data_IF_196366928269
#
_entry.id   IF_196366928269
#
_cell.length_a   1.000
_cell.length_b   1.000
_cell.length_c   1.000
_cell.angle_alpha   90.00
_cell.angle_beta   90.00
_cell.angle_gamma   90.00
#
_symmetry.space_group_name_H-M   'P 1'
#
loop_
_entity.id
_entity.type
_entity.pdbx_description
1 polymer ?
#
# COMPACT_ATOMS: atom_id res chain seq x y z
N UNK A 1 23.14 19.39 -4.78
CA UNK A 1 21.86 18.07 -5.40
C UNK A 1 20.71 19.07 -6.14
N UNK A 2 20.77 19.16 -7.16
CA UNK A 2 19.68 19.72 -8.08
C UNK A 2 17.98 18.65 -7.33
N UNK A 3 17.04 19.67 -6.74
CA UNK A 3 16.34 18.88 -6.42
C UNK A 3 15.05 19.73 -7.99
N UNK A 4 14.12 18.35 -8.04
CA UNK A 4 13.78 18.21 -9.31
C UNK A 4 11.57 18.28 -9.12
N UNK A 5 11.50 18.87 -7.86
CA UNK A 5 10.37 18.59 -7.03
C UNK A 5 10.56 19.33 -5.60
N UNK A 6 9.73 20.13 -5.90
CA UNK A 6 9.33 21.31 -4.55
C UNK A 6 7.82 21.19 -4.01
N UNK A 7 7.61 21.20 -3.14
CA UNK A 7 6.17 21.53 -2.17
C UNK A 7 6.24 22.09 -0.97
N UNK A 8 5.03 23.34 -1.24
CA UNK A 8 4.40 24.17 -0.61
C UNK A 8 3.02 23.56 -0.18
N UNK A 9 2.68 23.70 1.23
CA UNK A 9 2.05 23.22 2.38
C UNK A 9 1.42 24.53 2.95
N UNK A 10 -0.06 24.93 3.08
CA UNK A 10 -0.26 26.03 3.41
C UNK A 10 -0.03 26.30 5.15
N UNK A 11 0.86 27.01 5.43
CA UNK A 11 0.94 27.18 6.88
C UNK A 11 1.96 25.82 7.83
N UNK A 12 2.56 25.32 6.32
CA UNK A 12 4.19 24.51 7.41
C UNK A 12 4.88 24.78 6.06
N UNK A 13 6.15 25.13 6.81
CA UNK A 13 7.92 25.84 6.17
C UNK A 13 8.46 24.61 5.67
N UNK A 14 9.36 24.70 4.84
CA UNK A 14 10.05 23.50 4.56
C UNK A 14 11.38 24.02 4.81
N UNK A 15 12.37 23.64 4.42
CA UNK A 15 14.06 24.29 4.63
C UNK A 15 14.44 24.75 3.61
N UNK A 16 13.61 25.00 2.07
CA UNK A 16 14.45 24.95 0.80
C UNK A 16 14.65 26.51 0.49
N UNK A 17 16.34 26.20 0.21
CA UNK A 17 17.12 28.09 -0.18
C UNK A 17 17.13 27.98 -1.37
N UNK A 18 16.83 27.62 -2.21
CA UNK A 18 16.15 27.53 -3.63
C UNK A 18 15.63 29.61 -3.97
N UNK A 19 15.88 29.83 -4.93
CA UNK A 19 15.73 31.21 -5.21
C UNK A 19 13.86 31.50 -5.70
N UNK A 20 13.53 30.82 -6.40
CA UNK A 20 11.90 30.27 -6.84
C UNK A 20 11.29 29.54 -5.42
N UNK A 21 11.70 28.62 -4.57
CA UNK A 21 11.44 28.00 -3.98
C UNK A 21 11.40 28.48 -2.42
N UNK A 22 11.91 28.94 -2.28
CA UNK A 22 12.36 29.42 -0.44
C UNK A 22 11.26 29.10 0.35
N UNK A 23 11.95 28.52 1.22
CA UNK A 23 11.11 27.68 2.35
C UNK A 23 9.88 26.92 2.07
N UNK A 24 10.38 26.22 0.70
CA UNK A 24 9.36 25.37 0.35
C UNK A 24 10.01 23.83 1.39
N UNK A 25 9.54 22.83 1.15
CA UNK A 25 9.59 21.49 1.33
C UNK A 25 10.32 20.95 -0.01
N UNK A 26 11.41 20.30 0.07
CA UNK A 26 12.72 20.01 -0.87
C UNK A 26 12.10 18.21 -1.08
N UNK A 27 11.44 17.73 -2.45
CA UNK A 27 11.38 16.03 -2.41
C UNK A 27 12.14 15.63 -3.27
N UNK A 28 12.63 14.47 -2.60
CA UNK A 28 13.23 12.91 -3.79
C UNK A 28 12.55 12.66 -4.60
N UNK A 29 11.53 11.83 -4.30
CA UNK A 29 10.21 11.39 -5.10
C UNK A 29 9.15 12.16 -4.54
N UNK A 30 7.92 11.50 -5.39
CA UNK A 30 6.90 11.95 -5.84
C UNK A 30 5.97 10.99 -6.53
N UNK A 31 5.33 10.24 -6.07
CA UNK A 31 4.33 9.31 -7.09
C UNK A 31 2.95 9.46 -6.96
N UNK A 32 1.98 9.79 -7.86
CA UNK A 32 0.74 9.47 -7.83
C UNK A 32 0.49 9.17 -9.18
N UNK A 33 -0.99 8.92 -8.86
CA UNK A 33 -1.71 7.93 -9.93
C UNK A 33 -3.12 8.40 -10.13
N UNK A 34 -3.73 7.70 -11.54
CA UNK A 34 -5.36 7.71 -11.85
C UNK A 34 -5.51 7.01 -12.60
N UNK A 35 -6.56 5.97 -11.63
CA UNK A 35 -6.85 4.96 -12.56
C UNK A 35 -7.97 5.33 -13.45
N UNK A 36 -8.88 4.86 -14.18
CA UNK A 36 -9.71 4.85 -14.44
C UNK A 36 -10.32 3.17 -14.91
N UNK A 37 -11.13 2.41 -13.65
CA UNK A 37 -11.68 1.36 -14.01
C UNK A 37 -12.43 0.81 -14.98
N UNK A 38 -11.94 -0.39 -16.00
CA UNK A 38 -13.21 -0.67 -17.18
C UNK A 38 -14.09 -0.71 -16.56
N UNK A 39 -15.35 -0.05 -16.89
CA UNK A 39 -16.89 -0.82 -16.88
C UNK A 39 -17.03 -2.25 -16.99
N UNK A 40 -17.53 -2.91 -15.97
CA UNK A 40 -17.84 -4.34 -16.26
C UNK A 40 -18.79 -4.98 -17.36
N UNK A 41 -20.06 -3.68 -18.01
CA UNK A 41 -20.58 -3.53 -18.96
C UNK A 41 -20.60 -2.77 -19.79
N UNK A 42 -19.82 -3.36 -21.42
CA UNK A 42 -20.31 -2.59 -22.38
C UNK A 42 -21.68 -2.11 -22.59
N UNK A 43 -22.63 -1.44 -22.48
CA UNK A 43 -23.95 -0.66 -22.91
C UNK A 43 -23.76 -1.25 -24.52
N UNK A 44 -24.31 -2.25 -25.09
CA UNK A 44 -24.79 -1.77 -26.85
C UNK A 44 -25.31 -0.66 -27.18
N UNK A 45 -25.33 0.48 -25.85
CA UNK A 45 -25.91 1.86 -26.49
C UNK A 45 -25.32 2.91 -25.69
N UNK A 46 -23.59 2.73 -26.53
CA UNK A 46 -22.80 4.08 -26.40
C UNK A 46 -21.72 4.00 -25.43
N UNK A 47 -20.87 4.90 -25.69
CA UNK A 47 -19.63 5.05 -24.81
C UNK A 47 -19.72 6.00 -23.83
N UNK A 48 -20.30 5.23 -22.46
CA UNK A 48 -19.84 5.59 -21.28
C UNK A 48 -19.34 4.62 -20.46
N UNK A 49 -18.07 4.81 -19.91
CA UNK A 49 -18.17 4.38 -18.21
C UNK A 49 -18.90 4.35 -17.19
N UNK A 50 -18.85 3.24 -16.46
CA UNK A 50 -19.98 3.38 -15.50
C UNK A 50 -19.07 3.34 -14.27
N UNK A 51 -18.17 3.41 -14.20
CA UNK A 51 -17.00 3.74 -13.28
C UNK A 51 -16.54 4.96 -12.87
N UNK A 52 -15.79 5.70 -11.79
CA UNK A 52 -15.23 7.04 -11.88
C UNK A 52 -13.54 6.27 -11.55
N UNK A 53 -13.08 7.21 -12.12
CA UNK A 53 -11.44 7.60 -11.89
C UNK A 53 -11.37 7.60 -10.37
N UNK A 54 -10.24 6.67 -10.01
CA UNK A 54 -10.11 6.38 -8.82
C UNK A 54 -8.50 7.32 -8.90
N UNK A 55 -8.10 7.69 -7.91
CA UNK A 55 -6.95 8.72 -7.63
C UNK A 55 -6.39 8.05 -6.31
N UNK A 56 -4.99 7.85 -6.44
CA UNK A 56 -3.89 7.54 -5.51
C UNK A 56 -3.57 8.75 -4.80
N UNK A 57 -3.46 8.53 -3.49
CA UNK A 57 -2.73 8.91 -2.78
C UNK A 57 -1.42 9.79 -3.13
N UNK A 58 -0.84 10.95 -2.71
CA UNK A 58 0.42 11.33 -3.12
C UNK A 58 1.33 11.28 -2.29
N UNK A 59 2.28 10.03 -2.66
CA UNK A 59 3.49 9.46 -1.90
C UNK A 59 4.48 10.18 -2.46
N UNK A 60 5.49 11.05 -1.45
CA UNK A 60 6.44 11.54 -1.65
C UNK A 60 7.59 11.03 -0.38
N UNK A 61 9.14 11.48 -0.96
CA UNK A 61 10.26 11.13 0.28
C UNK A 61 10.63 12.50 0.07
N UNK A 62 11.19 12.52 1.22
CA UNK A 62 12.47 14.00 1.57
C UNK A 62 13.27 13.76 2.50
N UNK A 63 14.15 14.83 3.16
CA UNK A 63 15.27 14.49 4.60
C UNK A 63 14.12 15.18 5.05
N UNK A 64 14.77 15.14 6.75
CA UNK A 64 13.99 15.32 7.79
C UNK A 64 14.49 17.11 7.84
N UNK A 65 13.33 17.97 8.02
CA UNK A 65 13.55 19.33 8.22
C UNK A 65 12.77 19.96 9.12
N UNK A 66 12.45 20.96 9.24
CA UNK A 66 11.71 21.64 10.26
C UNK A 66 10.15 21.61 9.78
N UNK A 67 9.70 21.15 8.71
CA UNK A 67 8.42 20.99 8.53
C UNK A 67 8.05 19.48 8.79
N UNK A 68 8.94 18.61 9.71
CA UNK A 68 8.88 17.17 9.88
C UNK A 68 8.09 17.21 11.30
N UNK A 69 8.76 17.86 12.48
CA UNK A 69 7.30 18.15 13.87
C UNK A 69 6.05 18.17 12.84
N UNK A 70 6.00 19.17 12.60
CA UNK A 70 4.73 19.89 12.40
C UNK A 70 3.86 18.70 11.28
N UNK A 71 4.31 18.02 10.06
CA UNK A 71 4.07 16.74 9.58
C UNK A 71 3.46 15.62 10.45
N UNK A 72 3.85 15.32 11.20
CA UNK A 72 3.94 14.51 12.23
C UNK A 72 2.88 14.72 12.84
N UNK A 73 2.43 16.13 13.45
CA UNK A 73 1.81 16.80 14.28
C UNK A 73 0.15 16.57 13.54
N UNK A 74 0.12 17.03 12.26
CA UNK A 74 -1.25 17.14 11.23
C UNK A 74 -1.24 15.99 10.95
N UNK A 75 -0.31 14.53 10.89
CA UNK A 75 -0.58 13.20 10.86
C UNK A 75 -1.50 12.74 11.59
N UNK A 76 -0.91 12.85 13.25
CA UNK A 76 -1.97 12.50 14.54
C UNK A 76 -3.07 13.16 14.90
N UNK A 77 -3.36 14.07 14.26
CA UNK A 77 -4.30 14.90 14.57
C UNK A 77 -5.67 14.62 13.53
N UNK A 78 -4.75 14.48 12.48
CA UNK A 78 -6.09 14.42 11.24
C UNK A 78 -6.50 15.57 11.01
N UNK A 79 -5.17 16.67 10.99
CA UNK A 79 -6.02 17.99 10.27
C UNK A 79 -5.87 18.28 9.22
N UNK A 80 -7.29 18.62 8.72
CA UNK A 80 -6.84 19.17 7.10
C UNK A 80 -6.57 20.06 7.11
N UNK A 81 -5.85 20.29 6.01
CA UNK A 81 -4.82 21.62 5.28
C UNK A 81 -5.91 21.86 4.06
N UNK A 82 -5.99 23.48 3.80
CA UNK A 82 -6.60 23.73 3.00
C UNK A 82 -6.16 23.61 1.16
N UNK A 83 -4.54 23.87 1.34
CA UNK A 83 -4.24 23.57 0.52
C UNK A 83 -2.62 23.33 -0.11
N UNK A 84 -1.83 22.21 -0.79
CA UNK A 84 -0.92 21.67 -1.03
C UNK A 84 -0.48 21.91 -2.57
N UNK A 85 0.78 22.40 -3.28
CA UNK A 85 0.89 22.42 -4.21
C UNK A 85 2.52 21.97 -4.38
N UNK A 86 2.40 21.47 -5.90
CA UNK A 86 4.14 20.94 -6.17
C UNK A 86 4.15 21.58 -7.21
N UNK A 87 5.38 21.96 -7.24
CA UNK A 87 6.46 22.04 -8.95
C UNK A 87 7.45 21.47 -9.00
N UNK A 88 7.47 20.56 -10.51
CA UNK A 88 8.12 19.89 -10.79
C UNK A 88 8.94 20.61 -11.68
N UNK A 89 9.99 20.49 -11.86
CA UNK A 89 11.43 21.27 -12.48
C UNK A 89 12.42 19.97 -13.64
N UNK A 90 12.62 20.64 -14.61
CA UNK A 90 13.33 20.16 -15.26
C UNK A 90 14.89 21.15 -16.06
N UNK A 91 15.68 20.77 -16.06
CA UNK A 91 16.66 21.40 -16.70
C UNK A 91 16.33 21.90 -18.30
N UNK A 92 16.29 22.88 -18.72
CA UNK A 92 15.73 23.04 -20.38
C UNK A 92 17.32 23.17 -21.25
N UNK A 93 17.45 23.53 -22.39
CA UNK A 93 18.65 23.64 -23.26
C UNK A 93 19.71 24.02 -22.50
N UNK A 94 19.40 25.09 -21.93
CA UNK A 94 20.92 25.82 -21.06
C UNK A 94 20.93 25.41 -20.11
N UNK A 95 20.41 24.38 -19.24
CA UNK A 95 20.72 23.79 -18.28
C UNK A 95 19.99 24.72 -17.13
N UNK A 96 19.17 25.39 -17.02
CA UNK A 96 18.16 26.68 -16.48
C UNK A 96 16.90 25.66 -16.00
N UNK A 97 16.93 25.46 -14.61
CA UNK A 97 15.57 24.74 -14.15
C UNK A 97 14.26 25.67 -14.72
N UNK A 98 13.35 25.05 -15.15
CA UNK A 98 12.31 25.09 -15.52
C UNK A 98 11.13 24.32 -15.01
N UNK A 99 10.29 25.06 -14.94
CA UNK A 99 8.84 24.21 -14.12
C UNK A 99 7.88 24.00 -15.34
N UNK A 100 8.12 22.57 -15.33
CA UNK A 100 7.21 21.41 -16.54
C UNK A 100 5.98 20.86 -16.50
N UNK A 101 5.50 20.63 -14.74
CA UNK A 101 4.66 20.48 -14.30
C UNK A 101 4.23 20.80 -12.66
N UNK A 102 2.99 21.17 -12.58
CA UNK A 102 2.21 21.78 -11.76
C UNK A 102 0.94 20.88 -11.46
N UNK A 103 0.96 20.59 -9.69
CA UNK A 103 -0.18 19.56 -8.99
C UNK A 103 -0.37 20.66 -7.43
N UNK A 104 -1.48 21.20 -8.08
CA UNK A 104 -2.42 21.79 -6.87
C UNK A 104 -3.63 20.79 -6.25
N UNK A 105 -3.64 20.09 -4.90
CA UNK A 105 -4.38 19.64 -3.96
C UNK A 105 -4.98 20.55 -3.15
N UNK A 106 -6.29 20.47 -2.79
CA UNK A 106 -7.14 20.91 -1.96
C UNK A 106 -7.78 20.36 -0.77
N UNK A 107 -8.09 20.10 0.56
CA UNK A 107 -8.48 20.03 1.55
C UNK A 107 -7.47 18.74 1.77
N UNK A 108 -6.02 19.16 1.98
CA UNK A 108 -5.78 18.30 1.82
C UNK A 108 -5.60 17.03 3.55
N UNK A 109 -4.91 16.04 3.65
CA UNK A 109 -4.42 15.26 4.81
C UNK A 109 -3.92 14.82 4.78
N UNK A 110 -2.70 14.62 5.63
CA UNK A 110 -1.46 14.27 6.07
C UNK A 110 -1.94 12.18 6.62
N UNK A 111 -1.90 11.72 5.36
CA UNK A 111 -2.41 10.31 5.62
C UNK A 111 -1.22 9.46 6.35
N UNK A 112 0.04 9.69 6.24
CA UNK A 112 1.14 9.13 6.73
C UNK A 112 2.52 9.33 6.59
N UNK A 113 3.48 9.26 7.88
CA UNK A 113 4.70 9.77 7.86
C UNK A 113 5.47 8.92 8.46
N UNK A 114 6.43 8.41 7.76
CA UNK A 114 6.89 7.11 8.04
C UNK A 114 8.57 7.86 8.43
N UNK A 115 9.29 7.70 9.38
CA UNK A 115 10.89 8.00 9.15
C UNK A 115 11.78 7.42 9.20
N UNK A 116 13.24 7.43 8.84
CA UNK A 116 14.02 6.18 8.85
C UNK A 116 15.41 6.88 8.20
N UNK A 117 16.52 5.83 9.09
CA UNK A 117 17.92 6.85 9.07
C UNK A 117 18.20 5.80 7.80
N UNK A 118 18.77 6.39 6.33
CA UNK A 118 19.64 5.98 5.20
C UNK A 118 20.63 6.20 5.19
N UNK A 119 21.91 5.05 5.24
CA UNK A 119 23.42 5.07 5.49
C UNK A 119 24.03 5.95 4.46
N UNK A 120 24.82 7.19 4.79
CA UNK A 120 24.76 8.17 3.67
C UNK A 120 24.18 9.15 2.88
N UNK A 121 23.07 9.41 3.49
CA UNK A 121 22.34 10.65 3.22
C UNK A 121 21.74 11.04 4.59
N UNK A 122 21.56 10.23 5.87
CA UNK A 122 21.01 10.63 6.82
C UNK A 122 19.76 10.55 7.14
N UNK A 123 18.69 11.26 8.05
CA UNK A 123 17.24 11.09 8.24
C UNK A 123 16.07 11.26 6.87
N UNK A 124 15.78 10.56 6.53
CA UNK A 124 15.07 10.46 5.79
C UNK A 124 13.47 9.87 6.32
N UNK A 125 12.22 10.86 5.82
CA UNK A 125 11.13 10.08 5.59
C UNK A 125 10.51 9.99 4.71
N UNK A 126 8.85 9.20 4.29
CA UNK A 126 7.98 8.87 3.63
C UNK A 126 6.83 9.60 3.75
N UNK A 127 6.24 10.08 3.15
CA UNK A 127 4.88 10.84 3.51
C UNK A 127 3.95 10.81 2.44
N UNK A 128 2.76 10.23 2.61
CA UNK A 128 1.53 10.17 2.50
C UNK A 128 0.68 11.50 2.36
N UNK A 129 0.04 11.99 1.00
CA UNK A 129 -0.96 12.78 1.20
C UNK A 129 -2.46 12.66 0.53
N UNK A 130 -3.32 12.77 1.25
CA UNK A 130 -4.87 12.67 0.36
C UNK A 130 -5.31 13.99 0.71
N UNK A 131 -5.93 13.93 -0.26
CA UNK A 131 -6.95 15.18 -0.71
C UNK A 131 -8.06 14.92 -1.55
N UNK A 132 -9.29 16.06 -1.65
CA UNK A 132 -10.12 15.85 -2.22
C UNK A 132 -10.50 16.43 -3.51
N UNK A 133 -9.85 17.31 -3.72
CA UNK A 133 -9.33 18.22 -5.66
C UNK A 133 -8.17 17.97 -5.97
N UNK A 134 -7.63 17.50 -7.19
CA UNK A 134 -6.17 18.08 -7.82
C UNK A 134 -6.68 19.16 -8.96
N UNK A 135 -5.92 19.75 -9.33
CA UNK A 135 -5.68 20.25 -10.38
C UNK A 135 -4.44 19.92 -11.09
N UNK A 136 -3.88 19.58 -12.63
CA UNK A 136 -2.80 19.42 -13.06
C UNK A 136 -2.43 20.28 -13.85
N UNK A 137 -1.54 20.87 -13.93
CA UNK A 137 -0.88 22.40 -15.37
C UNK A 137 0.30 21.38 -15.65
N UNK A 138 0.30 20.99 -17.00
CA UNK A 138 1.57 20.63 -17.81
C UNK A 138 2.20 21.95 -18.65
N UNK A 139 3.50 22.53 -18.95
CA UNK A 139 4.06 23.50 -19.83
C UNK A 139 4.48 22.63 -21.13
N UNK A 140 4.17 22.36 -22.20
CA UNK A 140 4.27 21.77 -23.27
C UNK A 140 5.50 22.56 -24.17
N UNK A 141 6.54 22.52 -24.12
CA UNK A 141 7.57 23.15 -24.94
C UNK A 141 6.94 23.88 -26.29
N UNK A 142 5.67 24.25 -26.20
CA UNK A 142 5.49 25.19 -27.78
C UNK A 142 4.42 26.32 -26.94
N UNK A 143 3.82 27.23 -27.31
CA UNK A 143 3.01 28.17 -26.48
C UNK A 143 1.68 27.35 -26.35
N UNK A 144 0.87 27.09 -25.49
CA UNK A 144 -0.82 26.84 -24.93
C UNK A 144 -0.80 25.49 -24.97
N UNK A 145 -0.84 24.52 -24.55
CA UNK A 145 -2.01 23.71 -23.77
C UNK A 145 -1.54 23.68 -22.72
N UNK A 146 -2.63 24.27 -22.09
CA UNK A 146 -3.02 24.59 -20.28
C UNK A 146 -4.35 23.54 -20.20
N UNK A 147 -4.25 22.21 -20.53
CA UNK A 147 -4.80 21.23 -19.79
C UNK A 147 -5.04 21.10 -18.23
N UNK A 148 -6.35 21.87 -18.03
CA UNK A 148 -6.93 22.01 -16.45
C UNK A 148 -7.64 20.65 -16.16
N UNK A 149 -6.90 19.83 -15.84
CA UNK A 149 -8.08 18.54 -15.85
C UNK A 149 -8.10 18.36 -14.31
N UNK A 150 -9.55 18.84 -13.53
CA UNK A 150 -9.66 18.85 -12.34
C UNK A 150 -10.56 17.18 -11.73
N UNK A 151 -9.84 16.63 -10.80
CA UNK A 151 -10.73 15.75 -10.36
C UNK A 151 -11.42 16.02 -8.73
N UNK A 152 -12.67 15.68 -8.62
CA UNK A 152 -13.18 15.86 -6.96
C UNK A 152 -12.87 13.89 -6.25
N UNK A 153 -12.29 13.92 -5.32
CA UNK A 153 -12.35 12.52 -4.50
C UNK A 153 -13.66 12.68 -3.21
N UNK A 154 -13.90 11.56 -3.10
CA UNK A 154 -15.25 11.82 -2.08
C UNK A 154 -14.34 10.97 -0.82
N UNK A 155 -13.86 12.14 0.60
CA UNK A 155 -13.24 11.99 1.43
C UNK A 155 -13.89 11.73 3.01
N UNK A 156 -14.59 10.76 2.76
CA UNK A 156 -15.38 9.63 3.95
C UNK A 156 -14.27 10.71 5.45
N UNK A 157 -14.46 11.19 5.72
CA UNK A 157 -13.68 12.03 7.09
C UNK A 157 -14.59 11.43 7.81
N UNK A 158 -14.24 10.81 8.85
CA UNK A 158 -15.51 10.96 9.95
C UNK A 158 -15.14 11.43 10.79
N UNK A 159 -15.68 12.78 10.94
CA UNK A 159 -15.63 14.05 12.03
C UNK A 159 -15.80 13.92 13.20
N UNK A 160 -15.81 13.42 14.19
CA UNK A 160 -15.79 13.44 15.34
C UNK A 160 -16.73 15.52 15.81
N UNK A 161 -17.96 15.72 15.56
CA UNK A 161 -18.16 16.52 15.72
C UNK A 161 -18.22 16.81 17.25
N UNK A 162 -17.11 17.62 17.63
CA UNK A 162 -17.48 18.41 18.66
C UNK A 162 -18.51 19.33 18.83
N UNK A 163 -19.79 18.87 19.52
CA UNK A 163 -20.61 19.69 19.58
C UNK A 163 -20.63 21.63 19.76
N UNK A 164 -20.97 22.39 19.28
CA UNK A 164 -20.84 23.64 19.64
C UNK A 164 -21.93 24.43 20.16
N UNK A 165 -22.11 25.00 21.36
CA UNK A 165 -22.34 26.03 21.89
C UNK A 165 -24.35 25.96 22.22
N UNK A 166 -24.83 26.03 23.44
CA UNK A 166 -25.50 26.82 23.85
C UNK A 166 -26.69 26.38 23.90
N UNK A 167 -27.40 25.42 25.26
CA UNK A 167 -29.12 25.79 25.19
C UNK A 167 -28.24 25.86 26.68
N UNK A 168 -28.32 26.18 27.81
CA UNK A 168 -28.54 26.35 29.39
C UNK A 168 -30.38 25.73 29.07
N UNK A 169 -30.44 24.99 30.53
CA UNK A 169 -31.41 24.67 30.98
C UNK A 169 -31.70 23.18 30.20
N UNK A 170 -31.17 21.86 30.60
CA UNK A 170 -31.75 21.46 32.14
C UNK A 170 -31.07 20.24 32.08
N UNK A 171 -29.73 20.74 33.38
CA UNK A 171 -29.45 19.90 33.99
C UNK A 171 -29.91 19.06 34.95
N UNK A 172 -29.24 18.18 35.74
CA UNK A 172 -30.22 17.18 36.71
C UNK A 172 -31.13 16.33 36.45
N UNK A 173 -31.29 15.56 35.33
CA UNK A 173 -32.35 14.42 35.58
C UNK A 173 -31.18 12.99 34.98
N UNK A 174 -30.70 13.03 33.75
CA UNK A 174 -30.03 11.74 32.92
C UNK A 174 -28.96 11.50 33.41
N UNK A 175 -28.28 11.93 34.65
CA UNK A 175 -26.93 11.41 35.53
C UNK A 175 -26.78 10.28 35.86
N UNK A 176 -28.86 9.24 35.98
CA UNK A 176 -28.98 7.97 36.62
C UNK A 176 -29.84 6.85 35.55
N UNK A 177 -29.48 7.20 34.37
CA UNK A 177 -30.06 6.36 33.51
C UNK A 177 -28.92 5.79 32.16
N UNK A 178 -28.11 6.36 32.31
CA UNK A 178 -27.04 5.94 31.19
C UNK A 178 -25.95 4.65 31.67
N UNK A 179 -26.09 3.85 32.76
CA UNK A 179 -25.60 3.07 33.01
C UNK A 179 -25.84 1.50 32.32
N UNK A 180 -26.70 1.34 30.92
CA UNK A 180 -27.00 0.30 30.57
C UNK A 180 -26.80 0.34 28.92
N UNK A 181 -25.71 1.41 28.45
CA UNK A 181 -25.67 0.45 27.43
C UNK A 181 -24.30 1.36 27.13
N UNK A 182 -23.17 0.90 27.68
CA UNK A 182 -22.36 0.47 27.22
C UNK A 182 -22.26 -0.63 26.15
N UNK A 183 -22.43 -0.49 25.15
CA UNK A 183 -22.19 -1.59 24.23
C UNK A 183 -20.35 -1.21 24.27
N UNK A 184 -19.80 -2.84 24.70
CA UNK A 184 -18.68 -2.76 24.50
C UNK A 184 -18.14 -2.50 23.39
N UNK A 185 -17.51 -1.73 23.32
CA UNK A 185 -16.21 -1.65 22.18
C UNK A 185 -14.92 -2.51 22.28
N UNK A 186 -15.45 -3.61 23.13
CA UNK A 186 -14.15 -4.60 22.98
C UNK A 186 -13.87 -4.83 21.42
N UNK A 187 -12.59 -4.18 21.53
CA UNK A 187 -11.32 -4.11 20.40
C UNK A 187 -11.44 -5.93 20.06
N UNK A 188 -11.87 -6.31 19.13
CA UNK A 188 -12.05 -7.58 18.57
C UNK A 188 -10.83 -8.34 18.77
N UNK A 189 -10.69 -8.97 19.82
CA UNK A 189 -9.89 -9.89 19.94
C UNK A 189 -9.76 -11.47 19.32
N UNK A 190 -9.85 -11.13 18.48
CA UNK A 190 -10.49 -12.49 17.52
C UNK A 190 -9.30 -12.27 16.42
N UNK A 191 -8.50 -13.35 15.88
CA UNK A 191 -7.55 -13.11 14.71
C UNK A 191 -8.29 -12.61 13.34
N UNK A 192 -7.72 -12.17 12.58
CA UNK A 192 -8.12 -11.80 10.87
C UNK A 192 -9.12 -12.92 10.20
N UNK A 193 -10.34 -12.39 10.59
CA UNK A 193 -11.35 -13.51 10.05
C UNK A 193 -11.34 -13.89 8.25
N UNK A 194 -10.85 -12.41 7.59
CA UNK A 194 -10.47 -12.39 6.29
C UNK A 194 -8.80 -12.34 6.16
N UNK A 195 -7.92 -13.05 5.37
CA UNK A 195 -6.51 -12.58 5.15
C UNK A 195 -6.38 -12.68 3.65
N UNK A 196 -5.55 -11.99 2.99
CA UNK A 196 -5.16 -11.70 1.82
C UNK A 196 -3.74 -12.76 1.16
N UNK A 197 -4.10 -13.71 0.15
CA UNK A 197 -2.68 -14.53 -0.60
C UNK A 197 -1.88 -13.10 -0.92
N UNK A 198 -0.59 -13.44 -1.00
CA UNK A 198 0.80 -12.50 -1.17
C UNK A 198 0.70 -12.34 -3.00
N UNK A 199 0.44 -13.34 -3.46
CA UNK A 199 1.00 -13.23 -4.93
C UNK A 199 -0.19 -12.78 -5.62
N UNK A 200 -1.26 -13.34 -6.22
CA UNK A 200 -2.56 -12.74 -6.41
C UNK A 200 -3.16 -12.02 -6.01
N UNK A 201 -3.39 -11.81 -5.12
CA UNK A 201 -4.07 -10.70 -3.84
C UNK A 201 -5.47 -11.79 -3.67
N UNK A 202 -5.60 -12.62 -3.72
CA UNK A 202 -7.17 -13.65 -2.92
C UNK A 202 -7.17 -13.08 -2.18
N UNK A 203 -8.54 -12.84 -1.33
CA UNK A 203 -8.52 -12.77 -0.06
C UNK A 203 -9.53 -13.85 0.16
N UNK A 204 -9.32 -14.66 1.56
CA UNK A 204 -9.98 -15.72 1.94
C UNK A 204 -10.43 -15.58 3.27
N UNK A 205 -11.16 -16.43 3.81
CA UNK A 205 -11.57 -16.38 5.22
C UNK A 205 -10.98 -17.31 5.78
N UNK A 206 -9.86 -17.46 6.67
CA UNK A 206 -8.70 -18.21 7.78
C UNK A 206 -9.31 -19.87 7.90
N UNK A 207 -10.89 -19.26 8.77
CA UNK A 207 -10.86 -20.45 9.05
C UNK A 207 -11.61 -21.58 8.03
N UNK A 208 -11.54 -21.22 6.79
CA UNK A 208 -12.10 -22.02 5.88
C UNK A 208 -10.78 -22.52 4.78
N UNK A 209 -10.07 -22.09 4.47
CA UNK A 209 -8.98 -21.87 3.78
C UNK A 209 -8.03 -21.75 4.47
N UNK A 210 -7.24 -22.98 4.67
CA UNK A 210 -6.08 -23.01 5.71
C UNK A 210 -4.66 -22.97 4.86
N UNK A 211 -3.68 -22.54 5.36
CA UNK A 211 -2.54 -22.97 4.90
C UNK A 211 -1.03 -23.28 5.94
N UNK A 212 -0.16 -24.16 5.69
CA UNK A 212 0.88 -24.86 6.68
C UNK A 212 1.19 -23.67 6.67
N UNK A 213 1.69 -23.86 8.50
CA UNK A 213 2.32 -23.04 9.08
C UNK A 213 4.26 -22.51 8.61
N UNK A 214 5.09 -21.70 8.77
CA UNK A 214 5.91 -21.25 8.27
C UNK A 214 6.67 -22.42 9.11
N UNK A 215 7.93 -23.90 8.93
CA UNK A 215 8.25 -24.38 9.92
C UNK A 215 8.95 -23.38 11.22
N UNK A 216 8.96 -23.94 12.22
CA UNK A 216 10.29 -23.96 13.29
C UNK A 216 11.58 -22.67 12.98
N UNK A 217 12.14 -24.55 12.17
CA UNK A 217 13.18 -23.99 11.76
C UNK A 217 13.60 -23.20 10.77
N UNK A 218 12.32 -23.03 9.73
CA UNK A 218 12.69 -21.60 8.72
C UNK A 218 12.76 -20.35 9.51
N UNK A 219 11.52 -20.57 10.48
CA UNK A 219 11.76 -18.80 11.78
C UNK A 219 13.32 -18.81 12.43
N UNK A 220 13.59 -19.82 12.89
CA UNK A 220 14.90 -19.89 13.60
C UNK A 220 16.21 -19.49 12.55
N UNK A 221 16.14 -19.80 11.58
CA UNK A 221 16.99 -19.26 10.63
C UNK A 221 16.67 -17.69 10.13
N UNK A 222 15.63 -17.27 10.15
CA UNK A 222 15.25 -15.94 9.77
C UNK A 222 14.59 -14.99 11.58
N UNK A 223 15.51 -14.71 11.66
CA UNK A 223 15.91 -13.72 13.07
C UNK A 223 14.39 -12.64 12.97
N UNK A 224 14.40 -11.68 11.65
CA UNK A 224 13.74 -10.98 11.40
C UNK A 224 11.72 -11.47 11.36
N UNK A 225 11.73 -12.57 11.04
CA UNK A 225 10.89 -13.64 11.41
C UNK A 225 10.17 -13.84 12.75
N UNK A 226 11.31 -14.15 13.76
CA UNK A 226 10.82 -14.19 15.04
C UNK A 226 10.51 -13.53 15.67
N UNK A 227 9.32 -13.86 16.64
CA UNK A 227 8.67 -13.19 17.43
C UNK A 227 9.53 -12.32 18.49
N UNK A 228 9.76 -11.42 19.04
CA UNK A 228 9.92 -10.18 19.26
C UNK A 228 8.73 -9.71 21.20
N UNK A 229 9.57 -8.54 21.27
CA UNK A 229 8.94 -7.74 22.71
C UNK A 229 7.71 -7.00 22.08
N UNK A 230 7.65 -6.78 21.27
CA UNK A 230 6.45 -5.55 20.76
C UNK A 230 5.62 -7.07 19.86
N UNK A 231 5.74 -7.59 19.31
CA UNK A 231 4.71 -8.56 18.81
C UNK A 231 4.76 -10.19 18.32
N UNK A 232 4.23 -10.93 18.27
CA UNK A 232 4.35 -12.38 17.36
C UNK A 232 3.70 -12.52 15.90
N UNK A 233 4.25 -13.25 15.47
CA UNK A 233 3.86 -13.12 13.41
C UNK A 233 3.20 -14.76 13.42
N UNK A 234 1.95 -14.27 12.82
CA UNK A 234 1.45 -15.54 12.01
C UNK A 234 1.50 -15.85 10.69
N UNK A 235 2.75 -16.52 10.52
CA UNK A 235 3.19 -16.22 9.07
C UNK A 235 2.68 -18.23 8.72
N UNK A 236 2.27 -18.17 7.29
CA UNK A 236 1.69 -19.18 6.35
C UNK A 236 2.39 -19.43 5.12
N UNK A 237 3.01 -20.38 4.39
CA UNK A 237 3.64 -20.78 3.30
C UNK A 237 2.50 -20.87 2.20
N UNK A 238 2.43 -19.93 1.52
CA UNK A 238 1.96 -19.88 -0.07
C UNK A 238 3.01 -20.63 -0.98
N UNK A 239 3.97 -20.61 -0.95
CA UNK A 239 5.02 -21.13 -1.87
C UNK A 239 6.04 -21.44 -1.22
N UNK A 240 7.07 -22.72 -1.76
CA UNK A 240 8.50 -23.13 -1.25
C UNK A 240 9.14 -23.98 -2.64
N UNK A 241 10.55 -23.66 -3.24
CA UNK A 241 11.12 -24.32 -3.93
C UNK A 241 12.61 -24.38 -3.24
N UNK A 242 13.46 -25.38 -4.00
CA UNK A 242 14.82 -25.16 -3.31
C UNK A 242 16.03 -25.55 -5.15
N UNK A 243 17.05 -24.96 -4.44
CA UNK A 243 17.93 -25.22 -5.53
C UNK A 243 18.66 -26.04 -5.61
N UNK A 244 19.77 -26.75 -6.54
CA UNK A 244 20.41 -27.46 -6.02
C UNK A 244 22.06 -27.38 -5.25
N UNK A 245 21.74 -26.36 -5.00
CA UNK A 245 22.64 -26.31 -4.00
C UNK A 245 21.89 -25.98 -2.71
N UNK A 246 20.61 -26.51 -2.63
CA UNK A 246 20.22 -26.99 -1.69
C UNK A 246 19.91 -25.81 -0.76
N UNK A 247 19.64 -24.51 -1.34
CA UNK A 247 19.14 -23.22 -0.86
C UNK A 247 17.62 -23.48 -0.75
N UNK A 248 16.76 -23.07 -0.20
CA UNK A 248 15.13 -23.32 0.16
C UNK A 248 14.52 -21.78 0.10
N UNK A 249 13.95 -21.72 -0.72
CA UNK A 249 12.77 -20.23 -0.80
C UNK A 249 11.75 -20.10 -0.36
N UNK A 250 11.17 -19.28 0.11
CA UNK A 250 9.98 -19.22 0.65
C UNK A 250 9.31 -18.01 0.08
N UNK A 251 7.84 -18.15 -0.10
CA UNK A 251 6.66 -17.40 -0.17
C UNK A 251 6.03 -17.00 0.67
N UNK A 252 5.93 -16.38 1.34
CA UNK A 252 5.03 -16.57 3.01
C UNK A 252 4.07 -15.09 2.61
N UNK A 253 3.08 -15.05 4.02
CA UNK A 253 1.80 -14.10 4.16
C UNK A 253 1.27 -14.62 5.44
N UNK A 254 1.03 -13.38 6.16
CA UNK A 254 0.35 -13.79 7.57
C UNK A 254 -0.39 -12.65 7.76
N UNK A 255 -0.67 -12.75 9.69
CA UNK A 255 -0.48 -11.62 10.39
C UNK A 255 0.35 -11.35 11.17
N UNK A 256 0.41 -9.85 11.69
CA UNK A 256 0.95 -9.61 13.03
C UNK A 256 0.22 -9.60 14.16
N UNK A 257 0.57 -10.03 15.57
CA UNK A 257 -0.36 -9.46 16.65
C UNK A 257 0.96 -8.81 17.70
N UNK A 258 0.47 -7.69 17.80
CA UNK A 258 0.78 -6.63 18.53
C UNK A 258 0.79 -7.20 19.87
N UNK A 259 1.98 -6.83 20.71
CA UNK A 259 1.75 -7.55 22.07
C UNK A 259 1.32 -5.89 23.17
N UNK A 260 1.35 -4.84 22.67
CA UNK A 260 0.63 -3.45 22.99
C UNK A 260 0.37 -2.42 22.47
N UNK A 261 -1.03 -2.32 21.87
CA UNK A 261 -1.23 -1.34 20.65
C UNK A 261 -2.06 -0.63 21.68
N UNK A 262 -1.57 0.70 21.80
CA UNK A 262 -1.81 2.28 22.06
C UNK A 262 -3.33 2.15 20.96
N UNK A 263 -4.47 2.99 21.57
CA UNK A 263 -5.28 3.46 20.98
C UNK A 263 -5.05 4.48 19.74
N UNK A 264 -5.23 3.99 19.01
CA UNK A 264 -5.95 3.18 17.62
C UNK A 264 -5.68 2.22 17.08
N UNK A 265 -4.55 1.82 17.59
CA UNK A 265 -3.81 0.45 17.13
C UNK A 265 -4.67 -0.70 16.69
N UNK A 266 -5.06 -1.10 15.89
CA UNK A 266 -5.18 -2.86 15.93
C UNK A 266 -4.35 -3.80 16.21
N UNK A 267 -4.54 -4.47 17.26
CA UNK A 267 -3.91 -5.83 17.35
C UNK A 267 -3.11 -6.76 16.83
N UNK A 268 -3.95 -6.87 15.55
CA UNK A 268 -3.63 -7.53 14.31
C UNK A 268 -3.67 -6.12 13.43
N UNK A 269 -2.41 -7.07 12.65
CA UNK A 269 -2.03 -5.78 11.33
C UNK A 269 -1.77 -7.16 10.36
N UNK A 270 -2.61 -7.08 9.27
CA UNK A 270 -2.25 -7.37 7.52
C UNK A 270 -2.18 -6.68 6.93
N UNK A 271 -0.51 -7.08 6.05
CA UNK A 271 -0.60 -5.67 5.15
C UNK A 271 -0.87 -6.71 3.79
N UNK A 272 -0.88 -7.92 3.58
CA UNK A 272 -1.33 -8.71 2.61
C UNK A 272 -0.23 -8.78 1.35
N UNK A 273 1.13 -8.13 1.61
CA UNK A 273 2.07 -8.10 0.76
C UNK A 273 3.04 -9.57 0.63
N UNK A 274 3.33 -9.65 2.10
CA UNK A 274 3.62 -11.17 2.18
C UNK A 274 5.18 -10.95 1.81
N UNK A 275 6.11 -12.19 1.91
CA UNK A 275 7.39 -12.10 1.81
C UNK A 275 8.16 -13.04 0.73
N UNK A 276 8.96 -12.91 0.04
CA UNK A 276 9.74 -13.74 -0.70
C UNK A 276 11.44 -13.91 -0.02
N UNK A 277 11.78 -14.84 0.70
CA UNK A 277 13.03 -15.38 1.36
C UNK A 277 13.34 -16.26 0.91
N UNK A 278 14.84 -16.79 1.29
CA UNK A 278 15.32 -17.84 0.83
C UNK A 278 16.64 -18.31 2.43
N UNK A 279 16.82 -19.55 2.48
CA UNK A 279 17.29 -19.89 3.36
C UNK A 279 18.51 -21.26 2.81
N UNK A 280 19.65 -20.53 2.77
CA UNK A 280 20.92 -21.07 3.01
C UNK A 280 21.57 -21.72 4.20
N UNK A 281 21.81 -23.21 4.50
CA UNK A 281 21.73 -23.37 5.90
C UNK A 281 21.54 -22.13 6.92
N UNK A 282 22.36 -21.75 7.48
CA UNK A 282 21.82 -20.49 8.84
C UNK A 282 21.70 -19.35 8.71
N UNK A 283 21.84 -19.06 7.43
CA UNK A 283 21.34 -17.73 6.35
C UNK A 283 20.44 -17.12 5.93
N UNK A 284 19.31 -16.43 6.16
CA UNK A 284 18.11 -16.12 5.69
C UNK A 284 18.62 -14.55 5.05
N UNK A 285 17.86 -14.52 3.76
CA UNK A 285 18.22 -13.67 2.63
C UNK A 285 17.05 -12.99 2.63
N UNK A 286 15.95 -12.21 3.22
CA UNK A 286 14.78 -11.28 2.58
C UNK A 286 14.70 -10.90 0.78
N UNK A 287 14.37 -11.30 -0.04
CA UNK A 287 14.44 -10.83 -1.49
C UNK A 287 13.80 -9.77 -1.69
N UNK A 288 12.03 -9.81 -1.67
CA UNK A 288 11.45 -8.82 -1.21
C UNK A 288 9.91 -9.25 -1.08
N UNK A 289 8.57 -7.84 -1.45
CA UNK A 289 7.09 -8.74 -1.21
C UNK A 289 6.68 -9.33 -2.17
N UNK A 290 6.27 -10.72 -1.71
CA UNK A 290 5.80 -11.81 -2.74
C UNK A 290 4.94 -11.20 -3.86
N UNK A 291 4.42 -10.36 -3.90
CA UNK A 291 3.66 -9.69 -5.21
C UNK A 291 4.76 -9.37 -6.45
N UNK A 292 5.69 -8.25 -5.68
CA UNK A 292 6.95 -7.99 -6.36
C UNK A 292 7.78 -8.75 -7.13
N UNK A 293 8.05 -9.69 -6.37
CA UNK A 293 8.89 -10.90 -7.00
C UNK A 293 8.20 -11.17 -8.44
N UNK A 294 7.19 -11.46 -8.09
CA UNK A 294 6.51 -11.97 -9.34
C UNK A 294 6.47 -10.78 -10.34
N UNK A 295 6.05 -9.99 -10.12
CA UNK A 295 5.48 -8.44 -11.33
C UNK A 295 7.31 -8.39 -11.86
N UNK A 296 7.99 -7.42 -10.79
CA UNK A 296 9.45 -7.05 -11.09
C UNK A 296 10.71 -7.68 -12.19
N UNK A 297 10.44 -9.52 -11.69
CA UNK A 297 10.87 -10.37 -12.54
C UNK A 297 12.58 -9.89 -12.42
N UNK A 298 12.91 -9.46 -11.52
CA UNK A 298 14.81 -9.31 -11.30
C UNK A 298 15.35 -10.62 -10.98
N UNK A 299 15.70 -10.79 -12.09
CA UNK A 299 16.79 -12.16 -12.15
C UNK A 299 18.15 -11.43 -11.52
N UNK A 300 18.61 -12.43 -10.97
CA UNK A 300 19.89 -12.23 -9.85
C UNK A 300 20.74 -13.84 -9.21
N UNK A 301 21.69 -13.23 -8.66
CA UNK A 301 22.16 -14.45 -8.04
C UNK A 301 21.30 -14.78 -6.52
N UNK A 302 20.67 -13.86 -6.51
CA UNK A 302 19.80 -14.22 -4.51
C UNK A 302 18.71 -15.23 -5.60
N UNK A 303 17.57 -14.67 -6.57
CA UNK A 303 16.60 -15.06 -6.88
C UNK A 303 16.57 -15.63 -8.51
N UNK A 304 17.57 -16.55 -9.13
CA UNK A 304 17.43 -17.25 -10.15
C UNK A 304 16.21 -17.31 -10.84
N UNK A 305 15.70 -16.75 -12.24
CA UNK A 305 14.48 -17.18 -13.09
C UNK A 305 13.94 -19.25 -12.72
N UNK A 306 14.55 -20.02 -12.97
CA UNK A 306 14.53 -21.20 -12.48
C UNK A 306 13.29 -21.54 -11.40
N UNK A 307 14.34 -20.83 -10.28
CA UNK A 307 13.32 -20.70 -8.89
C UNK A 307 12.37 -20.23 -8.92
N UNK A 308 12.50 -18.97 -9.57
CA UNK A 308 11.16 -18.31 -9.30
C UNK A 308 10.15 -18.83 -10.32
N UNK A 309 10.01 -19.52 -11.50
CA UNK A 309 9.37 -20.43 -11.96
C UNK A 309 8.89 -21.83 -11.19
N UNK A 310 9.47 -22.68 -10.54
CA UNK A 310 8.96 -23.42 -9.24
C UNK A 310 8.48 -22.87 -7.93
N UNK A 311 8.88 -21.47 -7.92
CA UNK A 311 8.00 -20.47 -6.68
C UNK A 311 6.14 -20.72 -7.61
N UNK A 312 6.31 -20.52 -8.55
CA UNK A 312 4.92 -19.95 -9.17
C UNK A 312 4.18 -21.09 -9.10
N UNK A 313 4.40 -22.20 -9.70
CA UNK A 313 4.24 -23.69 -9.55
C UNK A 313 3.57 -23.99 -8.54
N UNK A 314 4.48 -23.74 -7.55
CA UNK A 314 4.03 -24.26 -5.55
C UNK A 314 2.98 -23.74 -5.24
N UNK A 315 2.85 -22.35 -5.97
CA UNK A 315 2.20 -21.13 -5.26
C UNK A 315 0.62 -21.91 -5.49
N UNK A 316 0.57 -21.95 -6.96
CA UNK A 316 -0.58 -22.11 -7.56
C UNK A 316 -1.44 -24.02 -7.37
N UNK A 317 -0.20 -24.82 -7.30
CA UNK A 317 -0.48 -26.26 -6.51
C UNK A 317 -1.30 -25.93 -5.23
N UNK A 318 -0.52 -25.38 -4.47
CA UNK A 318 -0.83 -25.05 -2.96
C UNK A 318 -2.46 -24.02 -3.34
N UNK A 319 -2.49 -23.25 -3.86
CA UNK A 319 -3.72 -22.60 -3.94
C UNK A 319 -4.99 -23.23 -4.48
N UNK A 320 -4.75 -24.20 -5.41
CA UNK A 320 -5.46 -25.68 -6.19
C UNK A 320 -5.82 -26.37 -4.64
N UNK A 321 -5.13 -26.55 -3.89
CA UNK A 321 -5.29 -27.84 -2.75
C UNK A 321 -6.10 -26.86 -2.03
N UNK A 322 -5.79 -25.63 -1.13
CA UNK A 322 -6.25 -24.87 -0.45
C UNK A 322 -8.10 -24.57 -0.87
N UNK A 323 -8.37 -24.39 -2.47
CA UNK A 323 -9.94 -23.74 -2.39
C UNK A 323 -10.76 -24.89 -2.56
N UNK A 324 -9.61 -26.47 -2.72
CA UNK A 324 -10.65 -27.56 -2.75
C UNK A 324 -10.56 -27.88 -4.25
N UNK A 325 -9.59 -27.36 -4.92
CA UNK A 325 -9.59 -28.04 -6.96
C UNK A 325 -9.53 -26.50 -7.53
N UNK A 326 -9.42 -26.76 -8.52
CA UNK A 326 -9.14 -25.73 -9.82
C UNK A 326 -10.21 -25.14 -10.09
N UNK A 327 -11.28 -25.92 -10.17
CA UNK A 327 -12.89 -25.28 -10.45
C UNK A 327 -13.28 -24.27 -9.58
N UNK A 328 -13.36 -24.17 -8.52
CA UNK A 328 -13.03 -23.34 -7.27
C UNK A 328 -12.27 -22.49 -7.55
N UNK A 329 -10.73 -22.71 -7.30
CA UNK A 329 -10.25 -21.66 -7.14
C UNK A 329 -10.22 -20.59 -8.63
N UNK A 330 -10.72 -20.70 -9.75
CA UNK A 330 -11.25 -20.17 -10.71
C UNK A 330 -12.27 -19.44 -10.38
N UNK A 331 -13.40 -20.08 -9.89
CA UNK A 331 -14.36 -19.86 -9.30
C UNK A 331 -13.99 -18.20 -8.10
N UNK A 332 -13.47 -18.53 -7.50
CA UNK A 332 -12.21 -17.42 -7.15
C UNK A 332 -12.13 -16.16 -7.15
N UNK A 333 -11.16 -16.57 -8.05
CA UNK A 333 -11.05 -15.71 -9.62
C UNK A 333 -11.41 -14.75 -10.05
N UNK A 334 -12.13 -15.40 -10.81
CA UNK A 334 -13.34 -14.82 -11.61
C UNK A 334 -14.34 -13.67 -10.11
N UNK A 335 -15.09 -14.15 -8.99
CA UNK A 335 -15.47 -13.56 -8.00
C UNK A 335 -14.75 -12.37 -7.61
N UNK A 336 -13.69 -12.59 -7.28
CA UNK A 336 -12.91 -11.26 -6.89
C UNK A 336 -11.61 -10.44 -8.10
N UNK A 337 -12.14 -10.87 -8.94
CA UNK A 337 -11.79 -9.96 -10.45
C UNK A 337 -10.40 -9.89 -10.54
N UNK A 338 -10.03 -11.32 -10.44
CA UNK A 338 -8.64 -11.28 -10.48
C UNK A 338 -7.95 -11.29 -11.68
N UNK A 339 -7.41 -10.42 -13.08
CA UNK A 339 -7.22 -10.31 -14.04
C UNK A 339 -6.17 -11.86 -14.38
N UNK A 340 -6.41 -12.52 -14.95
CA UNK A 340 -5.49 -13.51 -15.36
C UNK A 340 -4.48 -13.66 -16.89
N UNK A 341 -4.97 -12.33 -17.69
CA UNK A 341 -4.63 -12.04 -18.58
C UNK A 341 -3.15 -11.05 -18.67
N UNK A 342 -3.32 -10.39 -17.35
CA UNK A 342 -2.34 -9.66 -17.01
C UNK A 342 -1.09 -10.10 -16.03
N UNK A 343 -1.63 -11.25 -15.45
CA UNK A 343 -0.03 -12.32 -14.93
C UNK A 343 0.71 -12.62 -15.39
N UNK A 344 2.23 -12.15 -14.99
CA UNK A 344 3.15 -12.52 -14.62
C UNK A 344 3.77 -14.05 -15.62
N UNK A 345 4.37 -14.02 -16.85
CA UNK A 345 4.62 -15.33 -17.34
C UNK A 345 4.88 -16.59 -16.79
N UNK A 346 5.46 -16.57 -15.65
CA UNK A 346 5.90 -17.67 -15.04
C UNK A 346 4.61 -17.65 -14.00
N UNK A 347 3.97 -17.09 -13.39
CA UNK A 347 2.44 -17.81 -12.96
C UNK A 347 1.53 -18.04 -13.62
N UNK A 348 0.96 -17.06 -15.38
CA UNK A 348 0.05 -17.77 -16.40
C UNK A 348 0.54 -18.46 -16.38
N UNK A 349 2.09 -19.58 -16.67
CA UNK A 349 2.20 -20.75 -17.20
C UNK A 349 2.15 -21.91 -16.14
N UNK A 350 2.53 -21.41 -14.81
CA UNK A 350 1.82 -22.30 -13.56
C UNK A 350 0.72 -22.44 -13.62
N UNK A 351 -0.66 -21.42 -14.11
CA UNK A 351 -1.71 -21.90 -14.20
C UNK A 351 -1.98 -23.20 -15.32
N UNK A 352 -1.66 -22.64 -16.53
CA UNK A 352 -1.93 -23.29 -17.39
C UNK A 352 -2.46 -24.96 -17.39
N UNK A 353 -1.75 -25.44 -16.58
CA UNK A 353 -3.05 -27.17 -16.31
C UNK A 353 -4.00 -27.28 -15.76
N UNK A 354 -3.99 -26.12 -14.58
CA UNK A 354 -5.43 -26.32 -14.12
C UNK A 354 -6.65 -25.92 -15.09
N UNK A 355 -6.61 -25.00 -16.41
CA UNK A 355 -7.57 -24.40 -16.89
C UNK A 355 -7.71 -24.93 -18.09
N UNK A 356 -7.27 -26.04 -18.45
CA UNK A 356 -7.68 -27.03 -19.99
C UNK A 356 -8.94 -27.60 -19.32
N UNK A 357 -9.27 -28.13 -17.84
CA UNK A 357 -10.24 -28.83 -17.70
C UNK A 357 -11.35 -28.33 -17.65
N UNK A 358 -12.06 -26.89 -17.32
CA UNK A 358 -12.56 -26.01 -17.47
C UNK A 358 -13.84 -26.01 -18.64
N UNK A 359 -13.15 -25.86 -19.99
CA UNK A 359 -13.78 -25.78 -21.45
C UNK A 359 -14.38 -27.42 -22.05
N UNK A 360 -14.92 -28.09 -20.88
CA UNK A 360 -14.83 -29.29 -21.44
C UNK A 360 -16.42 -29.77 -20.63
N UNK A 361 -17.53 -29.13 -20.22
CA UNK A 361 -18.80 -29.29 -20.04
C UNK A 361 -19.53 -28.20 -20.75
#
# INVERSE_FOLDING_TARGET
>A
MAIDAYLRIDGIKGESQDEQHRGWIECYSVNFGVDQPRSATASTAGGHTAERAELDDVLLSKLTDMSTPILLQYCAMGKTIPKAVFEFMRADGDGIPVKYFEMELENVLIGMVKLGIRPGIGMTENICLKFSRVKWKARSGSPTSNSEISGRVRVTVATSQAMSSIATRTIALCALLLCSMVESWASTDTPPRILREPVFGLRYESAKIGFERLPPSAIASCPTLSDDENGRAVWYVFGKASDSSNRTYYVIGGYEIRTAAPFPHQRYQTDGLGIVFSIEGSMCTIIDSARQVFDDRLFDDELPQPILKLLAHDVTARLVRAFGGADRLETEFANQRIDRDTLPPELAQALQPYLTKSARR
#
